data_IF_850334120069
#
_entry.id   IF_850334120069
#
_cell.length_a   1.000
_cell.length_b   1.000
_cell.length_c   1.000
_cell.angle_alpha   90.00
_cell.angle_beta   90.00
_cell.angle_gamma   90.00
#
_symmetry.space_group_name_H-M   'P 1'
#
loop_
_entity.id
_entity.type
_entity.pdbx_description
1 polymer ?
#
# COMPACT_ATOMS: atom_id res chain seq x y z
N UNK A 1 19.65 3.72 -29.55
CA UNK A 1 20.07 4.61 -28.38
C UNK A 1 19.90 3.80 -26.75
N UNK A 2 20.55 3.61 -26.26
CA UNK A 2 19.88 2.51 -25.15
C UNK A 2 18.89 3.62 -23.86
N UNK A 3 18.27 3.51 -23.87
CA UNK A 3 17.18 4.18 -22.96
C UNK A 3 18.08 3.54 -21.35
N UNK A 4 18.61 4.97 -20.88
CA UNK A 4 19.24 4.20 -19.66
C UNK A 4 18.00 4.19 -18.60
N UNK A 5 17.33 3.33 -17.45
CA UNK A 5 16.82 3.29 -16.95
C UNK A 5 17.16 4.09 -15.72
N UNK A 6 16.79 5.49 -15.62
CA UNK A 6 17.51 6.05 -14.12
C UNK A 6 16.18 5.89 -13.34
N UNK A 7 17.05 5.29 -11.65
CA UNK A 7 16.19 4.93 -10.55
C UNK A 7 16.73 6.08 -9.68
N UNK A 8 15.77 6.62 -9.29
CA UNK A 8 15.78 7.92 -7.94
C UNK A 8 15.03 7.35 -6.75
N UNK A 9 16.09 6.91 -5.95
CA UNK A 9 15.58 6.05 -4.87
C UNK A 9 14.64 7.29 -4.25
N UNK A 10 14.52 8.55 -4.17
CA UNK A 10 13.65 9.89 -3.63
C UNK A 10 12.07 9.26 -4.19
N UNK A 11 12.25 8.95 -5.65
CA UNK A 11 11.25 8.77 -6.31
C UNK A 11 10.15 7.21 -6.02
N UNK A 12 10.88 6.30 -5.56
CA UNK A 12 10.77 5.61 -4.69
C UNK A 12 9.97 5.24 -3.83
N UNK A 13 10.95 6.26 -2.91
CA UNK A 13 10.18 6.63 -1.76
C UNK A 13 9.01 6.91 -1.68
N UNK A 14 8.39 7.92 -2.76
CA UNK A 14 7.56 8.94 -2.95
C UNK A 14 6.46 7.88 -3.39
N UNK A 15 6.75 7.35 -3.81
CA UNK A 15 5.84 5.86 -4.40
C UNK A 15 5.31 5.12 -3.28
N UNK A 16 5.82 4.43 -2.53
CA UNK A 16 5.98 3.60 -1.21
C UNK A 16 5.17 4.84 -0.42
N UNK A 17 5.22 6.25 -0.42
CA UNK A 17 4.47 6.65 0.58
C UNK A 17 2.84 7.12 -0.11
N UNK A 18 2.69 6.76 -1.35
CA UNK A 18 1.92 7.18 -1.55
C UNK A 18 0.32 5.68 -2.04
N UNK A 19 1.13 4.40 -1.70
CA UNK A 19 0.88 3.47 -1.34
C UNK A 19 0.20 3.28 -0.29
N UNK A 20 0.94 3.74 0.75
CA UNK A 20 0.64 3.80 2.23
C UNK A 20 -0.49 4.87 2.51
N UNK A 21 -0.67 5.84 2.10
CA UNK A 21 -1.78 6.46 1.94
C UNK A 21 -3.10 6.14 1.08
N UNK A 22 -2.93 5.28 0.41
CA UNK A 22 -4.09 4.90 -0.55
C UNK A 22 -4.53 3.30 0.17
N UNK A 23 -3.56 2.55 1.18
CA UNK A 23 -3.71 1.94 2.38
C UNK A 23 -4.57 2.54 3.24
N UNK A 24 -4.05 3.53 4.28
CA UNK A 24 -4.85 4.37 4.72
C UNK A 24 -6.52 4.35 4.60
N UNK A 25 -6.29 5.38 3.29
CA UNK A 25 -7.74 5.66 2.54
C UNK A 25 -8.98 4.14 2.39
N UNK A 26 -8.22 3.27 2.02
CA UNK A 26 -9.13 1.92 1.93
C UNK A 26 -9.59 1.13 3.19
N UNK A 27 -8.75 1.14 4.06
CA UNK A 27 -9.19 1.14 5.61
C UNK A 27 -10.41 2.20 6.02
N UNK A 28 -9.88 3.17 5.80
CA UNK A 28 -11.33 4.23 6.43
C UNK A 28 -12.38 3.87 5.69
N UNK A 29 -12.16 3.41 4.62
CA UNK A 29 -13.66 3.27 3.93
C UNK A 29 -14.33 2.01 4.57
N UNK A 30 -13.58 0.73 4.82
CA UNK A 30 -14.08 -0.55 5.29
C UNK A 30 -14.91 -0.12 6.53
N UNK A 31 -14.02 1.15 7.23
CA UNK A 31 -14.53 1.01 8.96
C UNK A 31 -16.10 2.28 8.34
N UNK A 32 -16.17 2.42 7.39
CA UNK A 32 -18.00 3.12 7.53
C UNK A 32 -18.92 2.21 7.25
N UNK A 33 -18.60 0.31 7.26
CA UNK A 33 -19.66 -0.09 7.29
C UNK A 33 -20.50 -0.40 8.19
N UNK A 34 -19.74 -0.15 9.63
CA UNK A 34 -19.97 0.21 10.65
C UNK A 34 -21.45 0.63 10.61
N UNK A 35 -21.49 2.00 10.21
CA UNK A 35 -22.63 3.13 9.84
C UNK A 35 -23.91 2.60 8.90
N UNK A 36 -23.28 1.91 7.61
CA UNK A 36 -24.24 1.36 7.15
C UNK A 36 -24.94 0.15 7.54
N UNK A 37 -24.39 -0.61 8.62
CA UNK A 37 -24.93 -1.91 9.29
C UNK A 37 -25.69 -1.32 10.11
N UNK A 38 -25.52 -0.46 10.68
CA UNK A 38 -26.41 0.37 12.07
C UNK A 38 -28.01 1.18 11.23
N UNK A 39 -27.67 1.36 9.97
CA UNK A 39 -28.54 1.88 9.11
C UNK A 39 -29.73 0.62 8.51
N UNK A 40 -28.94 -0.41 8.26
CA UNK A 40 -30.49 -1.77 7.86
C UNK A 40 -30.73 -2.65 9.36
N UNK A 41 -29.55 -2.22 10.84
CA UNK A 41 -30.21 -2.68 11.79
C UNK A 41 -31.70 -1.81 12.30
N UNK A 42 -31.51 -0.41 11.96
CA UNK A 42 -32.74 0.48 12.03
C UNK A 42 -33.98 -0.18 11.49
N UNK A 43 -33.70 -0.67 10.27
CA UNK A 43 -35.39 -1.64 9.46
C UNK A 43 -36.20 -2.08 10.20
N UNK A 44 -35.48 -2.90 11.45
CA UNK A 44 -36.58 -3.91 12.12
C UNK A 44 -36.76 -4.85 11.64
N UNK A 45 -36.97 -6.06 12.58
CA UNK A 45 -37.33 -7.51 12.20
C UNK A 45 -37.93 -8.51 10.95
N UNK A 46 -38.71 -6.78 10.35
CA UNK A 46 -39.64 -7.28 9.02
C UNK A 46 -38.84 -7.28 8.18
N UNK A 47 -37.22 -6.72 8.14
CA UNK A 47 -36.78 -7.17 6.78
C UNK A 47 -35.04 -7.94 7.48
N UNK A 48 -35.38 -9.00 7.98
CA UNK A 48 -34.38 -10.04 8.73
C UNK A 48 -33.43 -10.57 7.34
N UNK A 49 -34.39 -10.84 6.35
CA UNK A 49 -33.36 -11.28 5.26
C UNK A 49 -32.84 -10.39 4.88
N UNK A 50 -33.25 -9.03 4.64
CA UNK A 50 -31.85 -7.51 3.73
C UNK A 50 -30.90 -7.68 4.64
N UNK A 51 -31.64 -7.31 6.12
CA UNK A 51 -30.41 -7.71 7.00
C UNK A 51 -29.02 -8.33 6.68
N UNK A 52 -29.56 -9.66 6.53
CA UNK A 52 -28.71 -11.06 6.60
C UNK A 52 -27.88 -10.52 5.57
N UNK A 53 -28.11 -10.66 4.56
CA UNK A 53 -27.64 -10.23 3.02
C UNK A 53 -26.82 -9.17 3.06
N UNK A 54 -27.48 -8.03 3.29
CA UNK A 54 -26.51 -6.62 3.74
C UNK A 54 -25.23 -6.92 4.65
N UNK A 55 -25.32 -7.48 5.61
CA UNK A 55 -24.68 -7.94 6.55
C UNK A 55 -23.53 -8.66 5.71
N UNK A 56 -23.59 -9.89 5.04
CA UNK A 56 -22.94 -10.52 3.94
C UNK A 56 -22.02 -9.94 3.10
N UNK A 57 -22.90 -8.87 2.66
CA UNK A 57 -22.02 -7.99 1.28
C UNK A 57 -21.31 -7.08 1.85
N UNK A 58 -21.64 -6.52 3.30
CA UNK A 58 -20.83 -5.57 3.95
C UNK A 58 -19.82 -6.27 4.00
N UNK A 59 -19.38 -7.68 4.83
CA UNK A 59 -18.14 -8.39 4.73
C UNK A 59 -17.40 -8.64 4.09
N UNK A 60 -17.91 -8.93 2.93
CA UNK A 60 -17.28 -8.76 1.48
C UNK A 60 -16.56 -7.53 0.99
N UNK A 61 -17.16 -6.72 1.37
CA UNK A 61 -16.58 -5.52 0.71
C UNK A 61 -15.69 -5.66 2.07
N UNK A 62 -15.30 -5.67 3.14
CA UNK A 62 -14.60 -4.85 3.95
C UNK A 62 -13.05 -5.74 3.94
N UNK A 63 -13.38 -7.66 3.65
CA UNK A 63 -12.49 -8.31 3.79
C UNK A 63 -11.91 -7.98 1.93
N UNK A 64 -12.64 -7.30 1.30
CA UNK A 64 -12.18 -6.69 -0.40
C UNK A 64 -11.01 -5.86 -0.30
N UNK A 65 -11.31 -4.31 0.55
CA UNK A 65 -10.73 -3.24 1.19
C UNK A 65 -9.36 -3.32 1.82
N UNK A 66 -9.52 -4.39 2.67
CA UNK A 66 -8.44 -5.25 3.72
C UNK A 66 -7.61 -5.71 2.50
N UNK A 67 -8.04 -6.67 1.92
CA UNK A 67 -7.04 -7.39 0.83
C UNK A 67 -6.39 -6.18 -0.01
N UNK A 68 -7.10 -5.08 -0.40
CA UNK A 68 -6.28 -4.40 -1.39
C UNK A 68 -5.59 -3.31 -0.53
N UNK A 69 -5.41 -3.14 0.71
CA UNK A 69 -4.73 -2.06 2.09
C UNK A 69 -3.43 -2.68 1.63
N UNK A 70 -3.35 -3.98 2.25
CA UNK A 70 -2.50 -5.20 2.47
C UNK A 70 -1.43 -5.16 0.94
N UNK A 71 -2.51 -5.06 -0.09
CA UNK A 71 -1.65 -5.01 -0.86
C UNK A 71 -0.98 -3.82 -1.60
N UNK A 72 -1.26 -2.75 -1.16
CA UNK A 72 -0.43 -1.55 -1.08
C UNK A 72 0.59 -1.44 0.18
N UNK A 73 -0.12 -1.77 1.04
CA UNK A 73 1.36 -1.61 1.86
C UNK A 73 2.71 -2.69 1.66
N UNK A 74 2.31 -3.47 1.14
CA UNK A 74 3.39 -5.07 0.78
C UNK A 74 3.90 -4.15 -0.51
N UNK A 75 3.57 -3.51 -1.43
CA UNK A 75 4.07 -2.34 -1.98
C UNK A 75 4.99 -1.45 -2.19
N UNK A 76 4.20 -0.76 -0.85
CA UNK A 76 5.15 0.27 0.14
C UNK A 76 5.97 -0.63 0.20
N UNK A 77 6.18 -1.82 1.17
CA UNK A 77 7.32 -1.81 1.68
C UNK A 77 8.73 -2.53 0.50
N UNK A 78 8.31 -2.89 -0.47
CA UNK A 78 8.80 -3.64 -1.34
C UNK A 78 9.62 -2.30 -2.08
N UNK A 79 8.93 -1.09 -2.74
CA UNK A 79 9.73 0.09 -2.82
C UNK A 79 10.51 0.49 -1.88
N UNK A 80 9.93 0.75 -0.73
CA UNK A 80 11.21 1.10 -0.03
C UNK A 80 12.38 0.39 0.24
N UNK A 81 12.30 -0.59 0.29
CA UNK A 81 13.63 -1.96 -0.01
C UNK A 81 14.37 -1.75 -1.69
N UNK A 82 13.90 -1.24 -2.60
CA UNK A 82 14.36 -1.02 -3.61
C UNK A 82 14.85 0.16 -3.57
N UNK A 83 14.46 0.90 -3.12
CA UNK A 83 15.19 2.75 -2.74
C UNK A 83 16.47 2.65 -1.85
N UNK A 84 16.54 1.48 -0.77
CA UNK A 84 17.32 1.08 -0.18
C UNK A 84 18.55 0.49 -0.50
N UNK A 85 18.12 -0.67 -1.11
CA UNK A 85 19.31 -1.09 -2.25
C UNK A 85 19.79 -0.45 -3.41
N UNK A 86 19.12 0.57 -3.89
CA UNK A 86 20.15 1.00 -4.59
C UNK A 86 20.68 2.14 -4.15
N UNK A 87 20.53 3.02 -2.85
CA UNK A 87 21.51 3.95 -2.05
C UNK A 87 22.82 3.14 -1.27
N UNK A 88 22.35 1.68 -1.07
CA UNK A 88 23.24 0.90 -0.91
C UNK A 88 24.53 0.33 -1.99
N UNK A 89 23.87 0.47 -3.30
CA UNK A 89 24.79 0.10 -4.44
C UNK A 89 25.82 1.38 -5.12
N UNK A 90 24.91 2.66 -4.51
CA UNK A 90 25.80 3.81 -5.22
C UNK A 90 26.62 3.93 -4.27
N UNK A 91 26.46 3.44 -3.08
CA UNK A 91 27.38 4.11 -1.86
C UNK A 91 28.51 3.04 -2.16
N UNK A 92 28.33 1.58 -2.04
CA UNK A 92 29.53 1.02 -2.82
C UNK A 92 30.36 1.26 -3.56
N UNK A 93 29.48 1.88 -4.51
CA UNK A 93 30.29 1.86 -6.09
C UNK A 93 31.22 2.95 -6.09
N UNK A 94 30.68 4.31 -5.06
CA UNK A 94 31.40 5.37 -4.64
C UNK A 94 32.80 4.90 -3.81
N UNK A 95 32.24 4.24 -3.08
CA UNK A 95 33.74 3.85 -1.96
C UNK A 95 34.70 3.04 -2.95
N UNK A 96 34.54 1.68 -3.45
CA UNK A 96 34.84 1.63 -4.74
C UNK A 96 36.14 2.29 -5.50
N UNK A 97 35.02 3.54 -6.09
CA UNK A 97 35.85 4.10 -6.48
C UNK A 97 37.03 5.19 -6.21
N UNK A 98 36.78 5.47 -4.53
CA UNK A 98 37.96 6.15 -3.90
C UNK A 98 38.49 5.52 -3.51
N UNK A 99 38.69 3.43 -3.64
CA UNK A 99 39.76 3.37 -3.35
C UNK A 99 40.72 3.03 -4.10
N UNK A 100 39.92 2.75 -5.65
CA UNK A 100 41.21 2.70 -7.03
C UNK A 100 41.64 4.02 -6.69
N UNK A 101 41.24 5.23 -6.29
CA UNK A 101 41.91 6.55 -6.37
C UNK A 101 43.00 6.91 -5.78
N UNK A 102 43.31 6.18 -4.60
CA UNK A 102 43.98 6.12 -3.20
C UNK A 102 44.60 4.79 -3.43
N UNK A 103 44.86 3.79 -3.92
CA UNK A 103 45.87 3.04 -4.30
C UNK A 103 46.46 3.36 -5.59
N UNK A 104 45.92 4.01 -6.26
CA UNK A 104 46.83 4.58 -7.36
C UNK A 104 47.96 5.41 -7.39
#
# INVERSE_FOLDING_TARGET
>A
MADRLTVVPADLRRAAGEHRAAAERLSAIGAGNAEIMASLESLGPVFADLRDAGRALLDERRACYEQQAAAHNDLAQRLTAAAEAWEDHDADAAQRLRNVAESG
#
